data_IF_070462809039
#
_entry.id   IF_070462809039
#
_cell.length_a   1.000
_cell.length_b   1.000
_cell.length_c   1.000
_cell.angle_alpha   90.00
_cell.angle_beta   90.00
_cell.angle_gamma   90.00
#
_symmetry.space_group_name_H-M   'P 1'
#
loop_
_entity.id
_entity.type
_entity.pdbx_description
1 polymer ?
#
# COMPACT_ATOMS: atom_id res chain seq x y z
N UNK A 1 -34.55 -16.71 -5.88
CA UNK A 1 -34.78 -14.86 -5.96
C UNK A 1 -33.18 -14.06 -6.45
N UNK A 2 -32.97 -13.97 -7.69
CA UNK A 2 -31.92 -12.54 -8.02
C UNK A 2 -31.93 -11.78 -7.73
N UNK A 3 -31.26 -11.05 -6.95
CA UNK A 3 -31.04 -9.96 -6.29
C UNK A 3 -29.95 -8.93 -7.07
N UNK A 4 -30.55 -7.40 -7.50
CA UNK A 4 -29.34 -7.19 -8.90
C UNK A 4 -29.08 -5.92 -7.67
N UNK A 5 -27.48 -6.07 -8.03
CA UNK A 5 -27.32 -4.30 -7.49
C UNK A 5 -26.41 -3.93 -8.24
N UNK A 6 -27.32 -2.56 -8.78
CA UNK A 6 -26.80 -1.35 -10.15
C UNK A 6 -25.20 -1.63 -9.94
N UNK A 7 -24.40 -1.54 -11.04
CA UNK A 7 -23.13 -2.07 -10.95
C UNK A 7 -22.90 0.06 -10.09
N UNK A 8 -22.02 -0.05 -9.81
CA UNK A 8 -21.07 1.36 -9.01
C UNK A 8 -20.78 2.43 -10.34
N UNK A 9 -21.35 3.77 -9.83
CA UNK A 9 -21.04 4.74 -10.77
C UNK A 9 -19.76 4.58 -10.99
N UNK A 10 -19.45 4.78 -12.53
CA UNK A 10 -18.23 4.94 -12.76
C UNK A 10 -17.43 6.50 -12.32
N UNK A 11 -17.45 6.55 -10.94
CA UNK A 11 -16.85 8.27 -11.05
C UNK A 11 -15.74 8.61 -11.72
N UNK A 12 -15.76 9.58 -12.39
CA UNK A 12 -14.85 10.09 -13.20
C UNK A 12 -14.26 10.94 -12.30
N UNK A 13 -12.25 10.44 -11.73
CA UNK A 13 -11.56 10.76 -11.13
C UNK A 13 -11.21 12.32 -11.08
N UNK A 14 -12.27 13.12 -10.32
CA UNK A 14 -11.20 14.77 -10.46
C UNK A 14 -9.95 15.11 -10.56
N UNK A 15 -10.00 15.83 -11.65
CA UNK A 15 -8.62 16.29 -12.54
C UNK A 15 -8.20 17.37 -11.49
N UNK A 16 -8.37 17.47 -9.84
CA UNK A 16 -7.86 18.45 -8.78
C UNK A 16 -6.84 18.36 -8.18
N UNK A 17 -6.71 17.16 -7.61
CA UNK A 17 -6.28 16.41 -6.08
C UNK A 17 -4.41 16.43 -6.32
N UNK A 18 -3.37 16.81 -7.77
CA UNK A 18 -2.46 16.48 -7.44
C UNK A 18 -1.33 16.91 -7.60
N UNK A 19 -1.56 18.18 -7.13
CA UNK A 19 -0.60 19.31 -6.54
C UNK A 19 0.26 19.51 -5.20
N UNK A 20 0.26 18.32 -4.82
CA UNK A 20 0.83 18.16 -3.59
C UNK A 20 1.93 17.11 -2.74
N UNK A 21 2.19 15.83 -4.26
CA UNK A 21 2.64 14.77 -4.38
C UNK A 21 4.21 14.64 -4.40
N UNK A 22 4.43 14.49 -3.64
CA UNK A 22 6.05 14.52 -3.70
C UNK A 22 6.77 12.96 -3.75
N UNK A 23 7.24 12.91 -4.72
CA UNK A 23 7.79 11.25 -5.67
C UNK A 23 8.93 11.45 -5.04
N UNK A 24 9.58 10.37 -4.27
CA UNK A 24 10.56 10.13 -3.77
C UNK A 24 11.36 9.01 -4.86
N UNK A 25 12.07 8.90 -5.19
CA UNK A 25 12.90 8.34 -6.54
C UNK A 25 14.16 7.51 -6.13
N UNK A 26 14.96 7.85 -5.39
CA UNK A 26 15.81 7.20 -4.51
C UNK A 26 16.59 7.22 -3.67
N UNK A 27 17.00 6.57 -2.69
CA UNK A 27 17.68 6.92 -1.25
C UNK A 27 19.68 6.90 -1.50
N UNK A 28 20.05 7.59 -0.67
CA UNK A 28 21.41 7.52 -0.53
C UNK A 28 22.34 6.50 0.09
N UNK A 29 21.31 5.61 0.90
CA UNK A 29 21.84 4.13 1.69
C UNK A 29 22.56 3.74 1.17
N UNK A 30 23.64 3.11 1.32
CA UNK A 30 23.90 1.73 0.90
C UNK A 30 23.45 0.70 1.64
N UNK A 31 22.74 -0.17 0.82
CA UNK A 31 22.74 -1.44 1.47
C UNK A 31 24.29 -2.85 1.40
N UNK A 32 24.74 -3.49 2.67
CA UNK A 32 25.06 -4.25 2.51
C UNK A 32 24.79 -5.57 2.29
N UNK A 33 23.41 -5.94 2.25
CA UNK A 33 22.81 -7.26 2.35
C UNK A 33 21.92 -7.44 0.62
N UNK A 34 21.85 -8.34 -0.20
CA UNK A 34 20.97 -8.08 -1.62
C UNK A 34 19.56 -8.49 -0.39
N UNK A 35 18.69 -7.17 -0.77
CA UNK A 35 16.98 -7.12 0.09
C UNK A 35 15.99 -8.26 -0.79
N UNK A 36 16.28 -9.58 -0.42
CA UNK A 36 15.73 -10.91 -1.01
C UNK A 36 13.86 -10.52 -0.83
N UNK A 37 13.67 -10.31 0.38
CA UNK A 37 12.59 -10.11 0.89
C UNK A 37 11.27 -8.84 -0.13
N UNK A 38 12.10 -7.81 -0.20
CA UNK A 38 12.00 -6.86 -0.99
C UNK A 38 11.42 -7.25 -2.07
N UNK A 39 12.65 -7.79 -2.89
CA UNK A 39 12.43 -8.04 -4.58
C UNK A 39 11.30 -9.31 -4.38
N UNK A 40 11.15 -10.31 -3.64
CA UNK A 40 10.14 -11.59 -3.72
C UNK A 40 8.94 -10.55 -3.17
N UNK A 41 8.22 -9.65 -2.18
CA UNK A 41 7.39 -8.79 -2.54
C UNK A 41 6.95 -8.57 -3.58
N UNK A 42 7.87 -7.26 -4.18
CA UNK A 42 7.44 -7.21 -5.63
C UNK A 42 7.48 -7.97 -6.67
N UNK A 43 7.76 -8.62 -7.10
CA UNK A 43 7.54 -9.85 -7.65
C UNK A 43 6.08 -10.51 -6.97
N UNK A 44 6.08 -11.33 -6.10
CA UNK A 44 4.88 -11.78 -5.62
C UNK A 44 3.52 -10.85 -6.24
N UNK A 45 3.57 -9.00 -5.59
CA UNK A 45 2.74 -8.25 -6.31
C UNK A 45 2.21 -8.39 -7.66
N UNK A 46 3.20 -7.54 -8.07
CA UNK A 46 3.38 -7.77 -9.98
C UNK A 46 2.52 -9.37 -10.42
N UNK A 47 2.78 -10.61 -10.17
CA UNK A 47 2.28 -11.53 -10.53
C UNK A 47 1.37 -11.57 -9.80
N UNK A 48 0.39 -11.18 -9.20
CA UNK A 48 -1.08 -11.10 -8.15
C UNK A 48 -1.75 -10.28 -9.22
N UNK A 49 -1.10 -9.28 -9.72
CA UNK A 49 -1.64 -7.85 -10.38
C UNK A 49 -1.87 -8.44 -11.80
N UNK A 50 -1.65 -8.96 -12.09
CA UNK A 50 -1.32 -9.85 -13.71
C UNK A 50 -2.31 -10.91 -13.75
N UNK A 51 -2.39 -11.56 -13.02
CA UNK A 51 -3.32 -12.50 -12.27
C UNK A 51 -4.85 -12.15 -11.90
N UNK A 52 -4.88 -10.78 -11.63
CA UNK A 52 -6.40 -10.30 -11.30
C UNK A 52 -7.12 -9.97 -11.85
N UNK A 53 -8.94 -10.37 -12.72
CA UNK A 53 -9.05 -9.88 -13.80
C UNK A 53 -9.67 -8.88 -14.33
N UNK A 54 -9.26 -8.01 -14.81
CA UNK A 54 -10.10 -7.07 -14.98
C UNK A 54 -8.92 -6.05 -15.39
N UNK A 55 -7.56 -5.91 -14.45
CA UNK A 55 -7.14 -4.81 -13.92
C UNK A 55 -5.90 -5.10 -15.40
N UNK A 56 -4.96 -6.10 -15.68
CA UNK A 56 -3.97 -6.14 -16.72
C UNK A 56 -4.54 -5.54 -17.95
N UNK A 57 -5.29 -5.66 -18.56
CA UNK A 57 -5.83 -5.37 -20.04
C UNK A 57 -6.08 -3.90 -19.87
N UNK A 58 -6.81 -3.26 -18.81
CA UNK A 58 -7.40 -2.34 -18.57
C UNK A 58 -6.42 -0.99 -18.90
N UNK A 59 -5.66 -0.49 -19.75
CA UNK A 59 -4.67 0.82 -19.62
C UNK A 59 -5.56 1.98 -19.77
N UNK A 60 -7.09 1.82 -20.31
CA UNK A 60 -7.73 2.97 -20.73
C UNK A 60 -8.73 3.00 -19.90
N UNK A 61 -9.35 2.60 -19.00
CA UNK A 61 -10.73 2.83 -18.39
C UNK A 61 -12.49 2.49 -18.84
N UNK A 62 -11.77 1.27 -19.88
CA UNK A 62 -12.96 1.04 -20.91
C UNK A 62 -13.31 -0.28 -20.15
N UNK A 63 -13.88 -0.42 -19.21
CA UNK A 63 -14.00 -2.24 -18.93
C UNK A 63 -15.48 -2.31 -19.08
N UNK A 64 -15.83 -3.30 -19.46
CA UNK A 64 -17.12 -3.85 -19.56
C UNK A 64 -17.81 -4.43 -18.56
N UNK A 65 -19.21 -4.22 -18.50
CA UNK A 65 -19.91 -4.59 -17.09
C UNK A 65 -19.50 -6.12 -16.67
N UNK A 66 -18.88 -7.42 -17.46
CA UNK A 66 -18.73 -8.31 -17.08
C UNK A 66 -17.48 -8.41 -16.14
N UNK A 67 -16.66 -7.15 -17.27
CA UNK A 67 -15.10 -7.31 -16.36
C UNK A 67 -15.21 -6.86 -15.01
N UNK A 68 -16.07 -5.64 -14.72
CA UNK A 68 -16.48 -5.32 -13.26
C UNK A 68 -17.38 -6.27 -12.60
N UNK A 69 -17.96 -7.05 -12.62
CA UNK A 69 -18.75 -8.24 -12.36
C UNK A 69 -17.60 -9.44 -11.40
N UNK A 70 -16.80 -9.84 -12.79
CA UNK A 70 -15.89 -10.51 -12.35
C UNK A 70 -14.70 -9.84 -11.21
N UNK A 71 -14.79 -8.83 -11.76
CA UNK A 71 -13.37 -8.10 -10.69
C UNK A 71 -14.11 -7.83 -8.84
N UNK A 72 -15.08 -7.58 -9.22
CA UNK A 72 -16.00 -7.57 -8.26
C UNK A 72 -15.91 -9.00 -7.37
N UNK A 73 -16.90 -9.61 -7.79
CA UNK A 73 -16.48 -11.20 -7.27
C UNK A 73 -15.35 -11.69 -6.83
N UNK A 74 -14.43 -11.33 -7.62
CA UNK A 74 -13.07 -11.62 -6.95
C UNK A 74 -12.17 -11.01 -6.08
N UNK A 75 -12.96 -9.67 -5.82
CA UNK A 75 -12.27 -8.64 -4.64
C UNK A 75 -13.37 -9.13 -3.34
N UNK A 76 -14.46 -9.44 -3.54
CA UNK A 76 -15.38 -9.94 -2.44
C UNK A 76 -15.23 -11.09 -1.80
N UNK A 77 -14.63 -12.32 -2.46
CA UNK A 77 -13.77 -13.47 -2.31
C UNK A 77 -11.81 -13.37 -1.77
N UNK A 78 -11.67 -12.06 -2.02
CA UNK A 78 -9.79 -13.00 -1.65
C UNK A 78 -9.12 -11.18 -0.84
N UNK A 79 -10.36 -9.57 -0.70
CA UNK A 79 -9.86 -8.73 -0.74
C UNK A 79 -10.75 -8.80 1.05
N UNK A 80 -9.83 -8.06 2.41
CA UNK A 80 -10.00 -7.62 3.58
C UNK A 80 -11.40 -6.37 3.34
N UNK A 81 -12.59 -7.55 3.80
CA UNK A 81 -13.47 -6.04 4.09
C UNK A 81 -13.44 -5.86 5.48
N UNK A 82 -14.00 -4.54 5.74
CA UNK A 82 -13.78 -4.16 6.91
C UNK A 82 -14.60 -4.54 8.05
N UNK A 83 -16.51 -4.93 7.75
CA UNK A 83 -17.65 -5.31 7.90
C UNK A 83 -17.09 -6.82 8.75
N UNK A 84 -16.49 -7.70 7.66
CA UNK A 84 -16.19 -9.10 7.89
C UNK A 84 -14.96 -8.73 9.18
N UNK A 85 -14.29 -8.44 9.04
CA UNK A 85 -13.17 -7.89 9.87
C UNK A 85 -13.86 -8.17 11.43
N UNK A 86 -14.57 -6.94 11.38
CA UNK A 86 -15.32 -6.84 12.93
C UNK A 86 -15.85 -7.69 13.63
N UNK A 87 -17.30 -7.68 12.40
CA UNK A 87 -18.54 -9.02 12.65
C UNK A 87 -18.05 -10.26 12.33
N UNK A 88 -17.24 -10.98 12.21
CA UNK A 88 -16.70 -11.86 11.84
C UNK A 88 -17.46 -12.96 10.44
N UNK A 89 -18.44 -12.57 10.03
CA UNK A 89 -19.94 -12.64 9.47
C UNK A 89 -19.35 -12.31 7.46
N UNK A 90 -19.39 -13.42 6.79
CA UNK A 90 -19.65 -12.59 5.38
C UNK A 90 -21.61 -12.07 4.95
N UNK A 91 -20.99 -11.82 4.50
CA UNK A 91 -22.62 -10.84 3.93
C UNK A 91 -23.22 -12.14 2.98
N UNK A 92 -24.78 -11.76 2.92
CA UNK A 92 -25.92 -12.58 2.97
C UNK A 92 -25.75 -12.98 1.51
N UNK A 93 -25.40 -12.01 0.67
CA UNK A 93 -24.96 -11.85 -0.79
C UNK A 93 -23.71 -11.56 -1.42
N UNK A 94 -23.25 -12.02 -2.23
CA UNK A 94 -22.30 -11.60 -2.92
C UNK A 94 -22.34 -11.67 -4.48
N UNK A 95 -21.61 -10.97 -5.15
CA UNK A 95 -21.57 -10.88 -6.72
C UNK A 95 -21.19 -12.40 -6.95
N UNK A 96 -21.58 -12.75 -8.05
CA UNK A 96 -20.78 -14.48 -8.74
C UNK A 96 -20.18 -13.94 -9.43
N UNK A 97 -19.83 -12.29 -10.18
CA UNK A 97 -19.51 -12.23 -12.07
C UNK A 97 -19.79 -12.59 -12.79
N UNK A 98 -21.58 -13.05 -12.66
CA UNK A 98 -22.46 -13.12 -13.65
C UNK A 98 -23.23 -11.25 -14.06
N UNK A 99 -23.31 -11.71 -15.40
CA UNK A 99 -24.21 -10.21 -15.92
C UNK A 99 -25.56 -10.96 -15.80
N UNK A 100 -26.36 -9.78 -15.33
CA UNK A 100 -28.15 -10.07 -15.73
C UNK A 100 -28.18 -8.88 -15.79
N UNK A 101 -29.94 -9.34 -16.16
CA UNK A 101 -30.70 -7.66 -16.33
C UNK A 101 -31.95 -7.93 -15.92
N UNK A 102 -32.19 -6.72 -15.04
CA UNK A 102 -33.59 -6.73 -14.03
C UNK A 102 -34.90 -6.39 -14.84
N UNK A 103 -35.75 -6.32 -14.14
CA UNK A 103 -37.32 -5.92 -13.90
C UNK A 103 -37.36 -5.04 -14.99
N UNK A 104 -36.33 -4.19 -15.00
CA UNK A 104 -36.75 -2.49 -15.44
C UNK A 104 -36.00 -2.67 -16.48
N UNK A 105 -34.82 -3.31 -16.88
CA UNK A 105 -34.62 -3.03 -17.96
C UNK A 105 -32.64 -3.03 -18.04
N UNK A 106 -32.21 -2.59 -16.27
CA UNK A 106 -31.23 -2.67 -16.04
C UNK A 106 -29.96 -3.62 -15.56
N UNK A 107 -28.98 -3.43 -16.42
CA UNK A 107 -28.19 -4.39 -16.28
C UNK A 107 -26.98 -3.98 -14.78
N UNK A 108 -26.71 -5.66 -14.43
CA UNK A 108 -25.85 -5.10 -13.17
C UNK A 108 -25.21 -6.58 -13.27
N UNK A 109 -24.21 -6.84 -11.98
CA UNK A 109 -23.93 -7.83 -11.61
C UNK A 109 -24.98 -9.05 -10.65
N UNK A 110 -24.99 -10.33 -11.04
CA UNK A 110 -26.08 -11.28 -10.29
C UNK A 110 -24.92 -11.35 -8.77
N UNK A 111 -26.23 -11.36 -8.06
CA UNK A 111 -25.59 -11.70 -6.66
C UNK A 111 -26.43 -13.22 -5.97
N UNK A 112 -25.85 -13.92 -5.36
CA UNK A 112 -26.02 -14.79 -4.72
C UNK A 112 -25.62 -15.04 -3.17
N UNK A 113 -26.01 -15.96 -1.94
CA UNK A 113 -25.84 -16.41 -1.23
C UNK A 113 -23.80 -16.90 -1.34
N UNK A 114 -23.09 -16.51 -0.89
CA UNK A 114 -21.38 -17.06 -0.84
C UNK A 114 -21.64 -18.28 -1.17
N UNK A 115 -20.60 -18.76 -2.25
CA UNK A 115 -20.23 -20.61 -2.20
C UNK A 115 -19.16 -21.08 -1.84
N UNK A 116 -18.25 -20.47 -1.01
CA UNK A 116 -17.35 -20.48 -0.91
C UNK A 116 -17.10 -20.48 0.66
N UNK A 117 -16.33 -20.46 1.48
CA UNK A 117 -15.16 -20.36 2.60
C UNK A 117 -14.89 -19.41 2.70
N UNK A 118 -14.45 -18.15 3.58
CA UNK A 118 -13.62 -17.24 3.97
C UNK A 118 -12.91 -16.95 5.48
N UNK A 119 -11.87 -16.74 5.86
CA UNK A 119 -11.41 -16.85 6.85
C UNK A 119 -11.27 -14.85 6.26
N UNK A 120 -11.93 -13.98 7.15
CA UNK A 120 -12.00 -12.80 7.22
C UNK A 120 -10.00 -12.56 7.61
N UNK A 121 -9.64 -13.27 8.92
CA UNK A 121 -8.25 -12.67 9.06
C UNK A 121 -7.31 -13.23 7.99
N UNK A 122 -7.46 -14.37 7.18
CA UNK A 122 -6.41 -14.99 6.04
C UNK A 122 -6.47 -13.33 4.99
N UNK A 123 -8.07 -13.30 4.95
CA UNK A 123 -8.00 -12.31 3.73
C UNK A 123 -7.35 -10.94 4.26
N UNK A 124 -6.90 -10.59 5.18
CA UNK A 124 -5.94 -9.25 4.99
C UNK A 124 -4.73 -9.67 4.42
N UNK A 125 -4.43 -10.76 4.69
CA UNK A 125 -2.67 -11.25 4.05
C UNK A 125 -2.71 -11.24 2.50
N UNK A 126 -3.78 -12.05 1.93
CA UNK A 126 -4.61 -11.96 0.75
C UNK A 126 -4.21 -10.43 -0.39
N UNK A 127 -5.78 -9.84 0.42
CA UNK A 127 -5.35 -8.72 0.50
C UNK A 127 -3.82 -7.35 0.39
N UNK A 128 -3.48 -7.44 0.58
CA UNK A 128 -1.78 -6.87 0.98
C UNK A 128 -1.24 -7.06 -0.69
N UNK A 129 -1.26 -8.10 -1.12
CA UNK A 129 -0.98 -8.37 -2.87
C UNK A 129 -2.05 -7.99 -3.61
N UNK A 130 -3.18 -7.68 -3.56
CA UNK A 130 -4.69 -7.26 -4.37
C UNK A 130 -4.17 -5.70 -4.48
N UNK A 131 -4.08 -5.45 -6.08
CA UNK A 131 -4.22 -3.39 -6.14
C UNK A 131 -5.14 -3.43 -7.15
N UNK A 132 -5.79 -2.16 -7.17
CA UNK A 132 -7.06 -1.85 -7.73
C UNK A 132 -6.22 -0.77 -8.82
N UNK A 133 -5.35 -0.76 -9.84
CA UNK A 133 -5.00 -0.23 -11.26
C UNK A 133 -3.13 -0.25 -10.76
N UNK A 134 -3.19 0.25 -12.16
CA UNK A 134 -1.00 0.28 -12.26
C UNK A 134 -0.65 1.21 -11.79
N UNK A 135 -1.48 2.79 -11.30
CA UNK A 135 -0.88 3.59 -10.90
C UNK A 135 -0.94 3.04 -9.31
N UNK A 136 -1.74 2.56 -8.56
CA UNK A 136 -1.59 1.69 -7.09
C UNK A 136 -0.60 0.87 -7.33
N UNK A 137 -0.32 -0.20 -8.37
CA UNK A 137 0.91 -1.24 -8.19
C UNK A 137 1.94 -0.49 -7.95
N UNK A 138 2.26 0.02 -8.97
CA UNK A 138 3.80 1.24 -9.54
C UNK A 138 4.10 2.07 -8.13
N UNK A 139 2.98 2.69 -7.81
CA UNK A 139 3.40 3.51 -6.77
C UNK A 139 3.70 2.57 -4.97
N UNK A 140 3.38 1.51 -5.13
CA UNK A 140 3.43 0.51 -3.31
C UNK A 140 4.84 -0.07 -3.94
N UNK A 141 4.86 -0.27 -5.14
CA UNK A 141 6.39 -1.17 -5.69
C UNK A 141 7.49 0.15 -5.80
N UNK A 142 7.38 1.19 -5.79
CA UNK A 142 8.41 2.03 -5.82
C UNK A 142 8.61 2.51 -4.37
N UNK A 143 7.91 3.18 -3.45
CA UNK A 143 8.02 2.83 -2.20
C UNK A 143 8.55 1.73 -1.62
N UNK A 144 8.37 0.66 -1.78
CA UNK A 144 8.87 -1.10 -1.49
C UNK A 144 9.96 -0.83 -1.60
N UNK A 145 10.50 -0.67 -3.29
CA UNK A 145 11.92 -0.67 -3.81
C UNK A 145 12.30 0.14 -2.81
N UNK A 146 11.99 1.43 -2.84
CA UNK A 146 13.22 2.60 -2.17
C UNK A 146 13.40 2.28 -0.26
N UNK A 147 12.51 2.05 0.05
CA UNK A 147 12.73 2.11 1.60
C UNK A 147 12.81 0.73 2.01
N UNK A 148 12.32 -0.13 1.39
CA UNK A 148 11.86 -1.45 2.46
C UNK A 148 13.72 -2.46 1.95
N UNK A 149 13.87 -1.95 1.14
CA UNK A 149 15.55 -2.26 0.92
C UNK A 149 16.83 -2.22 2.09
N UNK A 150 16.56 -1.04 2.74
CA UNK A 150 17.00 -0.58 3.81
C UNK A 150 16.56 -0.94 5.29
N UNK A 151 15.25 -0.82 5.28
CA UNK A 151 14.79 -1.54 6.04
C UNK A 151 14.99 -2.99 6.64
N UNK A 152 15.04 -3.96 5.26
CA UNK A 152 15.37 -5.33 5.21
C UNK A 152 16.52 -5.08 5.56
N UNK A 153 18.01 -4.63 5.17
CA UNK A 153 19.43 -4.81 5.29
C UNK A 153 19.41 -4.16 6.73
N UNK A 154 18.47 -3.38 7.77
CA UNK A 154 18.76 -3.45 9.09
C UNK A 154 18.27 -4.11 9.72
N UNK A 155 17.16 -4.90 9.60
CA UNK A 155 16.59 -5.81 10.61
C UNK A 155 17.00 -7.29 9.76
N UNK A 156 17.44 -7.63 8.88
CA UNK A 156 17.24 -9.17 7.97
C UNK A 156 16.38 -9.59 7.65
N UNK A 157 15.98 -10.65 6.32
CA UNK A 157 15.15 -11.08 6.32
C UNK A 157 13.73 -11.70 6.66
N UNK A 158 14.35 -12.24 7.72
CA UNK A 158 13.11 -12.96 8.27
C UNK A 158 12.24 -12.32 9.52
N UNK A 159 12.89 -11.45 10.13
CA UNK A 159 12.30 -10.46 11.05
C UNK A 159 11.82 -9.05 9.86
N UNK A 160 12.50 -8.94 8.83
CA UNK A 160 11.71 -7.57 7.64
C UNK A 160 10.51 -8.37 7.28
N UNK A 161 10.55 -9.71 6.98
CA UNK A 161 9.25 -10.01 6.60
C UNK A 161 7.93 -10.77 7.66
N UNK A 162 8.21 -10.60 8.73
CA UNK A 162 7.30 -10.81 9.94
C UNK A 162 6.74 -9.44 10.18
N UNK A 163 7.80 -8.38 10.23
CA UNK A 163 7.02 -7.07 10.73
C UNK A 163 6.51 -6.79 9.22
N UNK A 164 6.87 -6.75 7.95
CA UNK A 164 5.87 -6.33 6.87
C UNK A 164 4.39 -6.90 7.31
N UNK A 165 4.29 -8.43 7.39
CA UNK A 165 3.03 -9.12 7.91
C UNK A 165 2.77 -7.75 8.92
N UNK A 166 2.73 -8.01 10.17
CA UNK A 166 2.29 -7.55 10.88
C UNK A 166 1.88 -6.35 11.20
N UNK A 167 2.81 -5.32 10.35
CA UNK A 167 2.34 -3.63 9.90
C UNK A 167 0.96 -3.65 8.95
N UNK A 168 1.22 -4.90 8.08
CA UNK A 168 0.00 -5.13 7.30
C UNK A 168 -1.33 -5.28 7.87
N UNK A 169 -1.35 -6.40 9.09
CA UNK A 169 -1.85 -7.04 9.94
C UNK A 169 -2.86 -5.47 10.55
N UNK A 170 -1.35 -5.13 11.26
CA UNK A 170 -2.07 -3.79 12.46
C UNK A 170 -2.49 -2.56 11.61
N UNK A 171 -2.62 -1.87 10.27
CA UNK A 171 -3.00 -1.13 9.40
C UNK A 171 -4.51 -1.73 9.19
N UNK A 172 -4.63 -2.25 8.46
CA UNK A 172 -5.94 -3.70 8.15
C UNK A 172 -6.84 -3.22 9.19
N UNK A 173 -6.98 -4.17 9.97
CA UNK A 173 -7.47 -3.80 11.33
C UNK A 173 -8.15 -2.61 12.18
N UNK A 174 -6.63 -1.91 12.43
CA UNK A 174 -6.59 -0.27 12.98
C UNK A 174 -7.85 0.24 11.02
N UNK A 175 -7.65 0.22 10.37
CA UNK A 175 -8.82 0.51 9.25
C UNK A 175 -10.40 0.26 9.73
N UNK A 176 -10.51 -1.51 10.07
CA UNK A 176 -11.38 -1.80 9.83
C UNK A 176 -12.38 -1.37 11.39
N UNK A 177 -11.51 -1.11 12.64
CA UNK A 177 -11.99 -0.91 13.58
C UNK A 177 -12.74 1.02 13.28
N UNK A 178 -12.02 1.80 13.12
CA UNK A 178 -12.83 2.73 12.52
C UNK A 178 -13.27 2.85 11.22
N UNK A 179 -14.05 1.67 10.90
CA UNK A 179 -15.24 1.59 9.18
C UNK A 179 -15.49 0.40 9.60
N UNK A 180 -15.98 -0.07 10.86
CA UNK A 180 -16.50 -1.39 11.11
C UNK A 180 -17.39 -1.87 10.62
N UNK A 181 -18.26 -1.10 10.01
CA UNK A 181 -19.51 -1.13 9.16
C UNK A 181 -19.60 -1.11 7.65
N UNK A 182 -18.07 -0.69 7.14
CA UNK A 182 -18.00 -0.44 5.81
C UNK A 182 -18.09 -1.98 4.96
N UNK A 183 -18.48 -2.40 4.15
CA UNK A 183 -18.53 -3.24 3.31
C UNK A 183 -17.74 -3.04 2.04
N UNK A 184 -16.65 -2.16 1.80
CA UNK A 184 -15.76 -1.67 1.12
C UNK A 184 -14.75 -2.86 0.74
N UNK A 185 -13.88 -3.03 -0.22
CA UNK A 185 -13.41 -3.88 -0.11
C UNK A 185 -11.69 -2.98 -0.26
N UNK A 186 -10.59 -3.53 1.41
CA UNK A 186 -9.75 -2.79 1.47
C UNK A 186 -8.51 -3.91 0.30
N UNK A 187 -7.85 -3.43 -0.23
CA UNK A 187 -6.79 -3.61 -1.05
C UNK A 187 -5.87 -2.52 -1.16
N UNK A 188 -4.07 -3.58 -1.00
CA UNK A 188 -2.91 -2.79 -1.30
C UNK A 188 -2.20 -3.14 -0.25
N UNK A 189 -0.77 -3.06 -0.62
CA UNK A 189 0.70 -3.34 0.23
C UNK A 189 0.84 -2.34 0.90
N UNK A 190 0.14 -0.89 0.79
CA UNK A 190 0.04 0.01 1.02
C UNK A 190 0.28 0.72 2.96
N UNK A 191 -0.97 -0.34 3.24
CA UNK A 191 -0.35 -0.40 5.03
C UNK A 191 0.59 -0.68 5.37
N UNK A 192 0.90 -2.09 4.90
CA UNK A 192 2.11 -2.86 5.42
C UNK A 192 3.86 -1.52 5.25
N UNK A 193 3.44 -1.52 3.82
CA UNK A 193 4.50 -0.20 3.31
C UNK A 193 4.46 1.06 4.29
N UNK A 194 3.63 1.43 4.21
CA UNK A 194 3.48 2.60 5.47
C UNK A 194 4.07 2.45 6.83
N UNK A 195 3.98 0.84 7.36
CA UNK A 195 5.34 0.71 8.64
C UNK A 195 6.32 0.85 8.21
N UNK A 196 6.93 0.28 6.88
CA UNK A 196 8.36 0.12 6.71
C UNK A 196 8.56 1.68 6.48
N UNK A 197 7.80 2.71 5.91
CA UNK A 197 8.19 4.08 6.11
C UNK A 197 8.28 4.85 7.28
N UNK A 198 7.69 4.34 8.64
CA UNK A 198 7.69 4.76 9.47
C UNK A 198 8.94 4.08 10.05
N UNK A 199 9.30 2.67 9.66
CA UNK A 199 10.52 1.85 10.48
C UNK A 199 11.65 2.71 9.51
N UNK A 200 11.71 3.01 8.22
CA UNK A 200 12.73 3.88 8.07
C UNK A 200 12.74 5.53 8.73
N UNK A 201 11.62 5.92 8.78
CA UNK A 201 12.32 7.25 9.91
C UNK A 201 12.87 7.20 11.08
N UNK A 202 12.50 6.13 11.82
CA UNK A 202 13.31 5.54 13.50
C UNK A 202 14.64 5.54 13.14
N UNK A 203 15.30 4.87 11.85
CA UNK A 203 16.33 4.13 11.70
C UNK A 203 17.38 4.56 10.70
N UNK A 204 16.61 5.62 10.45
CA UNK A 204 17.30 6.48 9.52
C UNK A 204 16.97 7.80 9.34
N UNK A 205 16.62 8.72 10.60
CA UNK A 205 15.93 9.93 10.26
C UNK A 205 16.57 11.31 9.19
N UNK A 206 18.20 10.94 9.50
CA UNK A 206 19.22 12.30 8.49
C UNK A 206 19.29 11.43 7.38
N UNK A 207 18.71 10.29 6.74
CA UNK A 207 19.25 9.42 5.35
C UNK A 207 18.96 11.10 3.99
N UNK A 208 18.95 10.93 3.30
CA UNK A 208 18.94 12.09 2.14
C UNK A 208 17.97 11.16 0.95
N UNK A 209 16.98 11.79 0.63
CA UNK A 209 15.91 11.19 -0.70
C UNK A 209 15.97 12.02 -1.23
N UNK A 210 15.95 11.52 -2.39
CA UNK A 210 15.96 12.28 -3.99
C UNK A 210 14.27 12.23 -4.22
N UNK A 211 14.00 13.45 -4.38
CA UNK A 211 12.55 13.58 -4.52
C UNK A 211 11.85 14.12 -5.88
N UNK A 212 11.04 13.47 -6.40
CA UNK A 212 10.62 14.95 -7.59
C UNK A 212 9.52 15.63 -6.95
N UNK A 213 9.77 17.09 -7.36
CA UNK A 213 8.41 17.92 -7.01
C UNK A 213 7.46 18.23 -8.16
N UNK A 214 6.77 17.59 -8.15
CA UNK A 214 5.82 18.03 -10.13
C UNK A 214 5.15 19.33 -9.95
N UNK A 215 5.27 20.21 -8.93
CA UNK A 215 4.79 21.64 -9.38
C UNK A 215 6.08 22.48 -9.50
N UNK A 216 7.24 21.67 -9.27
CA UNK A 216 8.68 22.84 -9.70
C UNK A 216 8.83 21.82 -10.84
N UNK A 217 7.88 21.61 -11.74
CA UNK A 217 8.42 20.81 -13.25
C UNK A 217 9.67 19.53 -12.96
N UNK A 218 9.21 18.85 -11.97
CA UNK A 218 9.27 17.86 -11.68
C UNK A 218 11.47 18.18 -10.99
N UNK A 219 11.56 19.26 -10.38
CA UNK A 219 12.71 19.53 -10.07
C UNK A 219 13.39 18.04 -9.07
N UNK A 220 14.29 17.93 -9.29
CA UNK A 220 14.95 16.78 -8.30
C UNK A 220 15.45 17.78 -7.19
N UNK A 221 14.90 17.36 -5.73
CA UNK A 221 15.84 17.66 -4.81
C UNK A 221 15.67 17.08 -3.77
N UNK A 222 16.89 17.05 -2.94
CA UNK A 222 17.60 15.81 -2.24
C UNK A 222 17.40 16.52 -0.82
N UNK A 223 16.33 16.05 -0.40
CA UNK A 223 15.62 16.26 1.24
C UNK A 223 16.24 15.14 2.26
N UNK A 224 16.11 15.50 3.69
CA UNK A 224 15.96 14.54 4.78
C UNK A 224 15.01 13.82 4.46
N UNK A 225 15.31 12.54 5.19
CA UNK A 225 14.31 11.50 5.00
C UNK A 225 12.52 12.03 6.20
N UNK A 226 13.04 12.55 7.10
CA UNK A 226 12.53 13.41 8.03
C UNK A 226 11.63 14.02 7.76
N UNK A 227 11.89 15.14 6.89
CA UNK A 227 10.97 15.89 6.39
C UNK A 227 10.13 15.19 5.37
N UNK A 228 10.64 14.60 4.57
CA UNK A 228 9.59 13.67 3.35
C UNK A 228 8.62 12.74 3.87
N UNK A 229 8.94 11.96 4.89
CA UNK A 229 8.18 11.02 5.17
C UNK A 229 7.09 11.47 6.56
N UNK A 230 7.91 13.05 7.36
CA UNK A 230 6.96 13.36 8.19
C UNK A 230 5.80 14.29 7.50
N UNK A 231 6.11 14.39 6.22
CA UNK A 231 4.99 15.53 5.41
C UNK A 231 3.90 14.72 4.93
N UNK A 232 4.89 13.61 4.31
CA UNK A 232 3.68 12.62 4.03
C UNK A 232 2.70 12.23 5.30
N UNK A 233 3.25 11.73 6.00
CA UNK A 233 2.61 11.00 7.23
C UNK A 233 1.52 12.29 7.61
N UNK A 234 1.88 13.37 7.97
CA UNK A 234 0.85 14.69 8.15
C UNK A 234 -0.17 14.83 7.00
N UNK A 235 0.00 14.69 5.51
CA UNK A 235 -0.98 14.43 4.99
C UNK A 235 -1.63 13.68 4.60
N UNK A 236 -1.07 12.26 5.29
CA UNK A 236 -2.05 10.86 5.27
C UNK A 236 -3.06 11.25 6.34
N UNK A 237 -2.40 11.72 7.66
CA UNK A 237 -3.26 12.34 8.91
C UNK A 237 -4.46 13.07 8.40
N UNK A 238 -4.12 14.27 7.93
CA UNK A 238 -4.76 15.03 7.36
C UNK A 238 -6.38 14.96 6.60
N UNK A 239 -5.94 13.70 5.41
CA UNK A 239 -6.67 13.24 4.67
C UNK A 239 -7.81 12.14 4.99
N UNK A 240 -7.39 11.48 6.42
CA UNK A 240 -7.98 10.39 7.21
C UNK A 240 -9.04 10.85 7.78
N UNK A 241 -8.84 12.53 8.38
CA UNK A 241 -9.67 13.12 9.04
C UNK A 241 -11.14 13.55 8.25
N UNK A 242 -11.11 13.31 7.01
CA UNK A 242 -11.90 13.53 6.28
C UNK A 242 -12.35 15.11 5.45
N UNK A 243 -11.43 16.16 6.00
CA UNK A 243 -11.27 17.27 5.95
C UNK A 243 -10.36 17.56 4.27
N UNK A 244 -10.09 16.58 3.62
CA UNK A 244 -9.27 17.16 2.47
C UNK A 244 -9.78 15.98 1.59
N UNK A 245 -10.60 15.23 1.35
CA UNK A 245 -11.21 14.37 0.63
C UNK A 245 -13.17 14.31 0.35
N UNK A 246 -13.72 15.17 -0.68
CA UNK A 246 -14.50 14.90 -0.97
C UNK A 246 -15.14 12.74 -1.00
N UNK A 247 -15.95 12.61 -0.46
CA UNK A 247 -16.21 10.94 0.22
C UNK A 247 -16.09 10.06 -1.41
N UNK A 248 -15.48 10.52 -2.09
CA UNK A 248 -15.53 9.30 -3.20
C UNK A 248 -14.06 8.78 -3.56
N UNK A 249 -13.05 8.96 -2.19
CA UNK A 249 -11.68 8.74 -2.20
C UNK A 249 -11.58 7.44 -1.54
N UNK A 250 -10.81 6.01 -2.79
CA UNK A 250 -10.81 5.08 -2.81
C UNK A 250 -9.58 4.52 -2.04
N UNK A 251 -8.93 5.85 -1.56
CA UNK A 251 -7.51 5.91 -0.62
C UNK A 251 -7.83 5.64 1.04
N UNK A 252 -7.43 4.17 1.59
CA UNK A 252 -7.45 4.19 3.20
C UNK A 252 -6.63 4.71 3.81
N UNK A 253 -6.72 6.15 3.67
CA UNK A 253 -5.33 6.94 4.56
C UNK A 253 -5.66 6.59 5.86
N UNK A 254 -6.45 6.19 6.97
CA UNK A 254 -6.41 5.76 8.17
C UNK A 254 -5.58 4.48 8.30
N UNK A 255 -5.68 3.40 7.31
CA UNK A 255 -4.41 2.64 7.61
C UNK A 255 -3.33 2.78 7.19
N UNK A 256 -2.99 3.76 6.34
CA UNK A 256 -1.87 4.24 6.39
C UNK A 256 -1.38 5.17 7.41
N UNK A 257 -1.90 5.56 8.10
CA UNK A 257 -1.75 6.16 9.52
C UNK A 257 -1.38 5.13 10.62
N UNK A 258 -2.36 4.30 10.66
CA UNK A 258 -2.48 3.00 11.57
C UNK A 258 -0.68 2.70 11.69
N UNK A 259 -0.13 1.59 10.14
CA UNK A 259 0.62 0.73 9.69
C UNK A 259 2.08 1.99 9.77
N UNK A 260 1.61 3.08 9.66
CA UNK A 260 3.10 4.04 9.93
C UNK A 260 3.82 4.10 10.71
N UNK A 261 2.75 4.39 11.93
CA UNK A 261 2.56 4.23 13.85
C UNK A 261 2.98 2.95 14.06
N UNK A 262 2.44 1.72 13.93
CA UNK A 262 3.20 0.32 14.17
C UNK A 262 4.25 0.33 13.84
N UNK A 263 4.49 0.42 12.83
CA UNK A 263 6.00 0.62 12.44
C UNK A 263 7.08 1.67 12.92
N UNK A 264 6.25 2.75 13.16
CA UNK A 264 7.72 3.25 14.56
C UNK A 264 8.03 2.92 15.33
N UNK A 265 6.65 2.13 16.40
CA UNK A 265 6.79 1.52 17.43
C UNK A 265 7.54 0.29 17.16
N UNK A 266 7.13 -0.57 16.39
CA UNK A 266 7.80 -2.21 16.14
C UNK A 266 9.47 -1.40 15.82
N UNK A 267 9.54 -0.76 15.18
CA UNK A 267 11.34 -0.55 14.75
C UNK A 267 11.86 -0.19 15.87
N UNK A 268 11.53 0.50 16.82
CA UNK A 268 12.44 0.96 17.90
C UNK A 268 13.22 0.48 18.88
N UNK A 269 12.46 -1.01 19.64
CA UNK A 269 13.22 -1.99 19.98
C UNK A 269 14.07 -3.23 19.55
N UNK A 270 13.96 -2.88 18.06
CA UNK A 270 14.82 -3.76 16.68
C UNK A 270 16.02 -2.74 16.42
N UNK A 271 15.74 -1.38 16.60
CA UNK A 271 16.91 -0.78 16.41
C UNK A 271 18.13 -0.99 17.49
N UNK A 272 17.83 -1.54 18.46
CA UNK A 272 19.02 -1.71 19.50
C UNK A 272 19.73 -3.30 19.13
N UNK A 273 19.76 -3.87 18.40
CA UNK A 273 19.90 -5.26 18.06
C UNK A 273 20.65 -4.93 16.72
N UNK A 274 20.62 -3.77 16.19
CA UNK A 274 20.51 -3.87 14.35
C UNK A 274 22.05 -3.46 14.12
N UNK A 275 22.85 -3.35 13.28
CA UNK A 275 24.16 -3.13 13.06
C UNK A 275 23.92 -1.18 12.42
N UNK A 276 24.83 -0.56 12.62
CA UNK A 276 24.88 1.20 12.74
C UNK A 276 24.61 1.28 10.84
N UNK A 277 23.96 2.11 10.47
CA UNK A 277 23.80 2.04 9.07
C UNK A 277 25.22 2.11 8.78
N UNK A 278 25.54 1.89 7.26
CA UNK A 278 26.51 1.89 6.43
C UNK A 278 27.06 3.26 6.31
N UNK A 279 28.23 4.10 6.29
CA UNK A 279 28.71 4.88 6.18
C UNK A 279 28.71 4.78 4.52
N UNK A 280 28.07 6.58 4.17
CA UNK A 280 27.75 6.69 2.69
C UNK A 280 28.87 6.69 1.90
N UNK A 281 29.43 5.80 1.37
CA UNK A 281 30.80 5.88 0.56
C UNK A 281 30.61 7.14 -0.26
N UNK A 282 31.40 8.50 0.64
CA UNK A 282 31.89 9.44 0.04
C UNK A 282 32.15 9.21 -1.58
N UNK A 283 30.90 10.49 -2.17
CA UNK A 283 31.43 10.66 -4.07
C UNK A 283 32.67 11.36 -3.75
N UNK A 284 33.36 10.58 -4.35
CA UNK A 284 35.04 11.02 -4.74
C UNK A 284 34.72 12.08 -5.51
N UNK A 285 34.50 13.33 -4.93
CA UNK A 285 35.53 14.68 -5.29
C UNK A 285 36.44 14.67 -4.00
N UNK A 286 37.71 14.54 -3.94
CA UNK A 286 38.72 15.54 -3.75
C UNK A 286 38.70 15.58 -2.29
N UNK A 287 38.44 14.14 -1.33
CA UNK A 287 39.71 14.29 -0.39
C UNK A 287 40.12 12.84 0.16
N UNK A 288 41.63 12.74 0.17
CA UNK A 288 42.46 11.50 0.45
C UNK A 288 42.03 11.51 1.49
N UNK A 289 41.72 9.88 2.01
CA UNK A 289 42.00 9.49 3.48
C UNK A 289 42.99 9.67 3.84
N UNK A 290 43.38 10.48 5.15
CA UNK A 290 45.10 10.58 5.68
C UNK A 290 44.41 8.95 6.25
N UNK A 291 45.54 8.26 6.35
CA UNK A 291 46.45 6.85 7.32
C UNK A 291 46.37 7.37 8.63
N UNK A 292 45.20 6.65 8.99
CA UNK A 292 44.87 6.62 11.34
C UNK A 292 46.56 6.04 11.36
N UNK A 293 47.20 6.82 11.45
CA UNK A 293 48.54 6.22 12.23
C UNK A 293 47.85 5.41 13.78
N UNK A 294 48.32 4.66 13.91
CA UNK A 294 48.05 3.43 15.35
C UNK A 294 49.05 4.01 16.16
N UNK A 295 48.86 3.91 17.10
CA UNK A 295 49.90 4.59 18.00
C UNK A 295 49.60 3.44 19.48
#
# INVERSE_FOLDING_TARGET
>A
MRVFTEAPPIRRAHRGQYFLVVIPVHDVNPVRRTPVVTYALIAANVLVFLYTPGLAGSVAGDSSVSQLCHLQAFLDHWAAIPQELIHHQLPKLVPTGDVGTNAQGATGCVVAPPDYDKSPALSVLTAMFLHGGWLHLLGNMLFLLIFGNNVEDRMGHVRFALFYVVCGYAASYGFALLNADSSDPLIGASGAIAGVLGAYLVLYPKARVWVLVPFLVFLPLRLPAWLVLGFWFVLQAFYSSGEGVSAAGTVAYAAHVVGFLAGMLLAWPLKAGTPPPPEPRGLLFGRKARPRHSW
#
